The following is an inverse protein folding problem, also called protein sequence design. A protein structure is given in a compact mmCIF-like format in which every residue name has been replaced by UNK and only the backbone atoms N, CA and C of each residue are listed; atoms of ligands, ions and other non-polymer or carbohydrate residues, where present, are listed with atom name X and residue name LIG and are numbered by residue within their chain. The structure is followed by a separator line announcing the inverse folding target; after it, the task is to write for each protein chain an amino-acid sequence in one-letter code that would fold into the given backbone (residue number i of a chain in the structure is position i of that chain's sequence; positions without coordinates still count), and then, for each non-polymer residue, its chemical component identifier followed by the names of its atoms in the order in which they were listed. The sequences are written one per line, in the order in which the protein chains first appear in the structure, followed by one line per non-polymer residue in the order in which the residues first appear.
data_IF_344875748887
#
_entry.id   IF_344875748887
#
_cell.length_a   1.000
_cell.length_b   1.000
_cell.length_c   1.000
_cell.angle_alpha   90.00
_cell.angle_beta   90.00
_cell.angle_gamma   90.00
#
_symmetry.space_group_name_H-M   'P 1'
#
loop_
_entity.id
_entity.type
_entity.pdbx_description
1 polymer ?
#
# COMPACT_ATOMS: atom_id res chain seq x y z
N UNK A 1 9.64 -33.47 47.87
CA UNK A 1 9.31 -33.93 46.61
C UNK A 1 10.69 -34.40 46.07
N UNK A 2 10.20 -35.82 45.50
CA UNK A 2 11.37 -36.74 45.42
C UNK A 2 11.14 -37.34 44.00
N UNK A 3 12.85 -37.69 43.92
CA UNK A 3 13.81 -37.80 42.66
C UNK A 3 12.85 -38.53 41.75
N UNK A 4 11.87 -39.34 42.48
CA UNK A 4 10.77 -40.52 41.13
C UNK A 4 10.49 -39.64 40.26
N UNK A 5 10.05 -38.49 39.86
CA UNK A 5 9.06 -38.27 38.74
C UNK A 5 9.72 -37.60 37.65
N UNK A 6 11.35 -37.43 37.57
CA UNK A 6 12.29 -37.31 36.74
C UNK A 6 12.77 -38.66 35.85
N UNK A 7 12.21 -39.56 36.22
CA UNK A 7 12.75 -41.32 35.48
C UNK A 7 11.45 -41.65 34.37
N UNK A 8 10.15 -40.90 34.88
CA UNK A 8 9.34 -41.19 34.27
C UNK A 8 8.87 -40.60 33.13
N UNK A 9 9.27 -39.48 32.56
CA UNK A 9 9.41 -38.84 31.73
C UNK A 9 10.33 -39.05 30.47
N UNK A 10 11.19 -40.04 30.63
CA UNK A 10 12.07 -40.53 29.74
C UNK A 10 11.77 -41.60 29.05
N UNK A 11 10.90 -42.42 29.37
CA UNK A 11 10.68 -43.75 28.90
C UNK A 11 9.39 -43.81 28.38
N UNK A 12 8.74 -42.43 27.77
CA UNK A 12 7.70 -42.16 26.70
C UNK A 12 7.98 -42.15 25.41
N UNK A 13 9.42 -41.57 25.42
CA UNK A 13 10.48 -41.53 24.28
C UNK A 13 11.17 -42.47 23.57
N UNK A 14 10.59 -44.13 23.96
CA UNK A 14 11.52 -45.20 23.12
C UNK A 14 9.91 -45.94 22.43
N UNK A 15 10.32 -45.19 20.99
CA UNK A 15 9.70 -45.89 20.20
C UNK A 15 10.81 -46.84 19.43
N UNK A 16 10.06 -48.33 19.76
CA UNK A 16 11.12 -49.35 19.19
C UNK A 16 10.67 -49.60 17.77
N UNK A 17 11.65 -48.96 17.08
CA UNK A 17 12.11 -49.52 15.57
C UNK A 17 12.72 -50.62 15.57
N UNK A 18 11.50 -51.88 15.71
CA UNK A 18 11.79 -52.96 15.20
C UNK A 18 12.27 -52.89 13.62
N UNK A 19 13.48 -53.06 13.47
CA UNK A 19 14.33 -53.30 12.31
C UNK A 19 13.56 -54.51 11.79
N UNK A 20 12.70 -54.86 10.62
CA UNK A 20 12.36 -55.60 9.65
C UNK A 20 13.72 -55.74 9.19
N UNK A 21 14.22 -57.08 9.16
CA UNK A 21 15.75 -57.43 8.61
C UNK A 21 15.58 -57.45 7.11
N UNK A 22 16.99 -56.26 6.32
CA UNK A 22 16.85 -56.04 5.00
C UNK A 22 16.68 -57.25 4.31
N UNK A 23 15.91 -57.48 3.50
CA UNK A 23 16.65 -58.57 2.34
C UNK A 23 17.03 -58.05 1.24
N UNK A 24 18.11 -58.36 1.30
CA UNK A 24 19.12 -58.07 0.23
C UNK A 24 19.15 -58.29 -0.81
N UNK A 25 17.88 -56.67 -1.53
CA UNK A 25 18.22 -56.62 -3.01
C UNK A 25 19.72 -55.65 -3.27
N UNK A 26 20.31 -56.62 -4.26
CA UNK A 26 21.00 -55.80 -4.99
C UNK A 26 22.30 -54.78 -4.43
N UNK A 27 23.42 -54.53 -4.28
CA UNK A 27 23.85 -53.45 -3.86
C UNK A 27 23.88 -52.65 -4.59
N UNK A 28 23.82 -52.62 -5.87
CA UNK A 28 23.77 -51.85 -6.95
C UNK A 28 22.33 -51.03 -7.26
N UNK A 29 21.23 -51.40 -6.49
CA UNK A 29 20.06 -50.33 -6.67
C UNK A 29 19.79 -49.51 -4.88
N UNK A 30 20.74 -50.25 -4.44
CA UNK A 30 20.93 -49.35 -2.99
C UNK A 30 21.81 -48.48 -3.37
N UNK A 31 23.01 -48.16 -4.05
CA UNK A 31 23.91 -47.42 -4.58
C UNK A 31 23.24 -46.14 -5.19
N UNK A 32 21.96 -46.83 -6.58
CA UNK A 32 22.05 -45.83 -7.57
C UNK A 32 20.74 -45.15 -6.76
N UNK A 33 20.13 -45.49 -5.68
CA UNK A 33 18.98 -45.01 -4.93
C UNK A 33 19.29 -43.90 -4.16
N UNK A 34 20.56 -44.05 -3.12
CA UNK A 34 21.70 -43.27 -2.65
C UNK A 34 21.71 -42.01 -3.45
N UNK A 35 22.37 -41.93 -4.43
CA UNK A 35 23.00 -41.01 -5.65
C UNK A 35 21.79 -40.28 -5.79
N UNK A 36 20.64 -40.82 -6.36
CA UNK A 36 19.44 -40.14 -7.07
C UNK A 36 18.39 -39.10 -5.39
N UNK A 37 18.77 -39.56 -4.31
CA UNK A 37 18.22 -38.92 -3.26
C UNK A 37 18.97 -37.97 -2.90
N UNK A 38 20.40 -37.91 -2.93
CA UNK A 38 21.77 -36.88 -2.40
C UNK A 38 21.45 -35.88 -3.96
N UNK A 39 21.20 -36.23 -5.17
CA UNK A 39 20.87 -35.38 -6.00
C UNK A 39 19.81 -34.61 -6.13
N UNK A 40 18.53 -34.99 -5.83
CA UNK A 40 17.13 -34.69 -5.52
C UNK A 40 17.57 -33.66 -4.49
N UNK A 41 18.03 -34.05 -3.00
CA UNK A 41 18.13 -32.95 -2.45
C UNK A 41 19.03 -31.28 -2.56
N UNK A 42 19.40 -31.71 -2.92
CA UNK A 42 20.49 -30.89 -3.81
C UNK A 42 20.19 -29.83 -4.78
N UNK A 43 18.97 -30.63 -5.62
CA UNK A 43 18.48 -29.43 -6.46
C UNK A 43 17.54 -28.98 -5.22
N UNK A 44 16.85 -29.45 -4.36
CA UNK A 44 15.75 -28.75 -3.89
C UNK A 44 16.22 -27.95 -2.99
N UNK A 45 17.17 -28.16 -1.81
CA UNK A 45 18.11 -26.77 -1.24
C UNK A 45 18.64 -25.50 -2.52
N UNK A 46 19.04 -25.90 -3.25
CA UNK A 46 19.50 -24.93 -4.18
C UNK A 46 18.14 -24.24 -4.83
N UNK A 47 17.52 -24.86 -5.21
CA UNK A 47 15.80 -24.47 -6.17
C UNK A 47 14.99 -23.10 -4.73
N UNK A 48 15.08 -24.14 -3.81
CA UNK A 48 14.43 -23.55 -2.70
C UNK A 48 14.86 -21.84 -1.99
N UNK A 49 16.52 -21.93 -2.03
CA UNK A 49 17.17 -20.89 -1.85
C UNK A 49 16.89 -20.09 -2.83
N UNK A 50 17.18 -19.79 -3.98
CA UNK A 50 17.03 -18.96 -5.38
C UNK A 50 15.47 -18.58 -5.68
N UNK A 51 13.89 -19.25 -5.06
CA UNK A 51 13.09 -18.84 -5.23
C UNK A 51 13.16 -18.10 -3.61
N UNK A 52 13.58 -18.02 -2.72
CA UNK A 52 13.41 -17.33 -1.60
C UNK A 52 13.71 -15.90 -1.65
N UNK A 53 15.34 -16.07 -2.56
CA UNK A 53 16.11 -14.68 -2.66
C UNK A 53 15.15 -13.99 -3.95
N UNK A 54 14.76 -14.64 -4.99
CA UNK A 54 14.09 -13.91 -6.03
C UNK A 54 12.66 -13.59 -5.63
N UNK A 55 11.96 -13.94 -4.73
CA UNK A 55 10.67 -13.19 -3.86
C UNK A 55 10.94 -12.08 -3.36
N UNK A 56 12.20 -11.94 -2.43
CA UNK A 56 12.61 -11.12 -1.37
C UNK A 56 12.99 -9.71 -2.99
N UNK A 57 13.92 -10.68 -4.19
CA UNK A 57 14.40 -9.29 -4.59
C UNK A 57 13.24 -8.14 -5.95
N UNK A 58 12.11 -9.24 -6.25
CA UNK A 58 11.04 -8.96 -6.66
C UNK A 58 9.69 -7.85 -5.40
N UNK A 59 9.51 -8.43 -4.62
CA UNK A 59 9.37 -7.27 -3.50
C UNK A 59 9.63 -5.95 -3.23
N UNK A 60 10.92 -5.95 -3.59
CA UNK A 60 12.12 -4.53 -3.30
C UNK A 60 11.68 -3.76 -4.43
N UNK A 61 11.14 -4.57 -5.57
CA UNK A 61 11.17 -3.84 -7.04
C UNK A 61 9.82 -2.96 -7.03
N UNK A 62 9.00 -4.13 -6.68
CA UNK A 62 7.20 -3.89 -6.51
C UNK A 62 7.23 -2.68 -5.68
N UNK A 63 8.17 -2.61 -4.51
CA UNK A 63 8.07 -1.63 -3.30
C UNK A 63 8.38 -0.05 -3.96
N UNK A 64 9.39 -0.13 -4.43
CA UNK A 64 10.49 0.67 -5.46
C UNK A 64 9.00 1.90 -6.56
N UNK A 65 8.71 0.61 -7.20
CA UNK A 65 7.75 1.36 -8.26
C UNK A 65 6.44 1.85 -7.77
N UNK A 66 6.14 0.96 -7.17
CA UNK A 66 4.70 0.85 -5.98
C UNK A 66 5.06 3.07 -5.27
N UNK A 67 6.18 3.41 -4.97
CA UNK A 67 6.92 4.52 -4.30
C UNK A 67 6.93 5.53 -4.62
N UNK A 68 7.69 5.40 -6.04
CA UNK A 68 7.95 6.27 -7.45
C UNK A 68 6.25 6.84 -8.02
N UNK A 69 5.75 5.81 -8.66
CA UNK A 69 4.07 5.91 -8.53
C UNK A 69 3.29 7.20 -7.63
N UNK A 70 3.54 6.43 -6.02
CA UNK A 70 3.07 7.37 -5.19
C UNK A 70 3.29 8.30 -5.27
N UNK A 71 5.14 9.38 -5.54
CA UNK A 71 5.43 10.09 -4.83
C UNK A 71 5.24 11.47 -6.60
N UNK A 72 4.65 10.24 -7.51
CA UNK A 72 4.19 11.21 -8.88
C UNK A 72 2.85 11.68 -8.61
N UNK A 73 1.81 10.88 -8.21
CA UNK A 73 0.39 11.33 -8.03
C UNK A 73 0.27 12.18 -7.04
N UNK A 74 1.59 12.04 -5.64
CA UNK A 74 1.31 12.95 -4.74
C UNK A 74 1.62 14.61 -5.31
N UNK A 75 2.74 14.31 -6.19
CA UNK A 75 3.35 15.38 -6.37
C UNK A 75 2.77 16.54 -7.75
N UNK A 76 1.70 15.54 -8.50
CA UNK A 76 0.55 15.53 -9.41
C UNK A 76 -0.56 16.05 -8.61
N UNK A 77 -1.15 15.79 -7.73
CA UNK A 77 -2.20 16.15 -6.65
C UNK A 77 -1.45 17.75 -5.63
N UNK A 78 -0.66 17.77 -5.48
CA UNK A 78 -0.04 19.18 -5.10
C UNK A 78 -0.21 19.91 -5.92
N UNK A 79 0.86 20.02 -7.03
CA UNK A 79 0.81 21.17 -7.79
C UNK A 79 -1.06 21.36 -8.37
N UNK A 80 -1.72 20.77 -8.58
CA UNK A 80 -2.82 20.73 -9.03
C UNK A 80 -3.65 21.79 -7.85
N UNK A 81 -3.46 21.23 -6.49
CA UNK A 81 -3.85 21.67 -5.19
C UNK A 81 -3.25 23.27 -5.07
N UNK A 82 -2.16 23.95 -5.04
CA UNK A 82 -1.52 24.80 -5.45
C UNK A 82 -1.78 25.57 -6.43
N UNK A 83 -2.37 25.37 -7.37
CA UNK A 83 -2.65 26.18 -8.56
C UNK A 83 -4.22 26.28 -8.66
N UNK A 84 -4.99 25.75 -7.71
CA UNK A 84 -6.19 26.30 -7.37
C UNK A 84 -6.17 27.28 -6.33
N UNK A 85 -4.81 27.21 -5.45
CA UNK A 85 -4.83 28.10 -4.40
C UNK A 85 -4.32 29.28 -4.83
N UNK A 86 -3.51 29.33 -5.39
CA UNK A 86 -2.63 30.52 -5.81
C UNK A 86 -3.77 31.02 -7.09
N UNK A 87 -4.86 30.76 -7.60
CA UNK A 87 -5.90 31.42 -8.08
C UNK A 87 -6.98 32.06 -7.10
N UNK A 88 -7.14 31.54 -6.13
CA UNK A 88 -8.31 31.70 -5.27
C UNK A 88 -7.40 32.67 -4.43
N UNK A 89 -6.11 32.96 -4.13
CA UNK A 89 -5.26 33.78 -3.53
C UNK A 89 -5.07 35.21 -4.42
N UNK A 90 -4.93 35.03 -5.68
CA UNK A 90 -4.67 36.29 -6.72
C UNK A 90 -6.24 36.65 -6.39
N UNK A 91 -7.61 36.59 -6.57
CA UNK A 91 -9.22 36.66 -6.21
C UNK A 91 -8.64 37.67 -4.87
N UNK A 92 -8.25 37.21 -4.08
CA UNK A 92 -8.44 37.34 -2.29
C UNK A 92 -7.51 38.97 -2.26
N UNK A 93 -6.76 39.59 -3.28
CA UNK A 93 -5.52 40.28 -3.37
C UNK A 93 -5.98 40.97 -3.82
N UNK A 94 -7.68 41.28 -4.73
CA UNK A 94 -8.04 42.56 -5.30
C UNK A 94 -8.69 42.92 -4.47
N UNK A 95 -8.40 44.20 -3.80
CA UNK A 95 -9.11 45.20 -2.85
C UNK A 95 -10.39 45.75 -3.62
N UNK A 96 -11.47 45.38 -2.74
CA UNK A 96 -12.58 45.91 -2.79
C UNK A 96 -13.53 44.89 -3.49
N UNK A 97 -13.40 43.16 -3.19
CA UNK A 97 -13.89 41.96 -3.59
C UNK A 97 -15.17 42.19 -2.70
N UNK A 98 -15.44 42.33 -1.46
CA UNK A 98 -16.36 42.88 -0.76
C UNK A 98 -17.58 43.93 -0.99
N UNK A 99 -17.12 45.14 -1.64
CA UNK A 99 -17.32 46.19 -2.09
C UNK A 99 -17.71 46.15 -3.45
N UNK A 100 -17.37 45.54 -3.92
CA UNK A 100 -18.55 45.36 -5.74
C UNK A 100 -19.49 45.44 -5.42
N UNK A 101 -20.80 45.58 -6.61
CA UNK A 101 -22.18 45.48 -6.38
C UNK A 101 -22.39 43.94 -5.96
N UNK A 102 -23.32 43.54 -5.15
CA UNK A 102 -23.97 42.25 -5.40
C UNK A 102 -24.04 41.51 -6.36
N UNK A 103 -24.49 41.87 -7.45
CA UNK A 103 -24.73 41.18 -9.02
C UNK A 103 -23.48 40.70 -9.40
N UNK A 104 -22.19 41.90 -9.26
CA UNK A 104 -20.71 41.73 -10.03
C UNK A 104 -19.89 40.29 -9.22
N UNK A 105 -20.41 40.85 -7.89
CA UNK A 105 -19.82 39.41 -6.79
C UNK A 105 -20.62 38.38 -7.38
N UNK A 106 -22.07 37.49 -7.11
CA UNK A 106 -22.64 36.70 -7.93
C UNK A 106 -22.08 35.93 -9.20
N UNK A 107 -21.90 37.58 -9.64
CA UNK A 107 -21.36 36.63 -11.28
C UNK A 107 -19.90 36.18 -11.52
N UNK A 108 -19.50 36.60 -10.42
CA UNK A 108 -17.84 36.37 -10.20
C UNK A 108 -17.77 34.72 -9.29
N UNK A 109 -18.84 34.54 -8.40
CA UNK A 109 -18.75 33.59 -7.99
C UNK A 109 -19.19 32.16 -8.48
N UNK A 110 -20.43 32.48 -9.77
CA UNK A 110 -20.91 31.97 -10.89
C UNK A 110 -19.59 31.42 -11.89
N UNK A 111 -18.28 32.40 -12.52
CA UNK A 111 -17.63 31.76 -13.26
C UNK A 111 -16.98 31.08 -12.45
N UNK A 112 -16.49 31.56 -11.22
CA UNK A 112 -15.41 30.38 -10.53
C UNK A 112 -15.59 28.86 -10.37
N UNK A 113 -17.39 28.95 -10.16
CA UNK A 113 -18.21 27.58 -10.19
C UNK A 113 -17.63 26.91 -10.92
N UNK A 114 -18.20 27.11 -12.69
CA UNK A 114 -18.55 27.35 -13.88
C UNK A 114 -17.32 26.70 -14.34
N UNK A 115 -16.16 27.54 -14.03
CA UNK A 115 -14.85 27.44 -14.80
C UNK A 115 -13.85 26.09 -14.05
N UNK A 116 -14.29 25.86 -12.75
CA UNK A 116 -13.47 24.45 -11.98
C UNK A 116 -14.44 24.09 -11.12
N UNK A 117 -14.51 22.54 -11.95
CA UNK A 117 -15.35 21.32 -11.18
C UNK A 117 -14.96 21.18 -9.73
N UNK A 118 -13.65 21.37 -9.42
CA UNK A 118 -12.90 21.14 -7.83
C UNK A 118 -13.83 21.91 -7.06
N UNK A 119 -14.35 22.77 -7.39
CA UNK A 119 -15.51 23.91 -6.22
C UNK A 119 -16.30 23.65 -5.89
N UNK A 120 -16.68 22.53 -4.92
CA UNK A 120 -17.78 22.46 -4.97
C UNK A 120 -19.07 24.24 -3.96
N UNK A 121 -18.39 24.60 -2.98
CA UNK A 121 -18.78 25.66 -2.49
C UNK A 121 -17.48 26.89 -2.12
N UNK A 122 -17.39 28.47 -3.00
CA UNK A 122 -17.28 29.41 -2.99
C UNK A 122 -17.97 30.76 -2.33
N UNK A 123 -17.35 31.21 -1.03
CA UNK A 123 -17.73 31.95 -0.73
C UNK A 123 -17.17 33.51 -0.35
N UNK A 124 -17.49 34.37 -0.10
CA UNK A 124 -17.11 35.54 0.56
C UNK A 124 -17.31 36.25 1.25
N UNK A 125 -16.26 36.12 2.31
CA UNK A 125 -16.23 36.44 3.71
C UNK A 125 -15.69 37.79 3.94
N UNK A 126 -16.04 38.75 4.89
CA UNK A 126 -15.84 39.95 5.38
C UNK A 126 -14.59 39.63 6.52
N UNK A 127 -13.95 41.15 6.92
CA UNK A 127 -12.72 40.85 7.94
C UNK A 127 -12.82 40.14 9.04
N UNK A 128 -14.34 39.52 9.26
CA UNK A 128 -14.96 39.30 10.90
C UNK A 128 -15.18 37.53 10.17
N UNK A 129 -15.21 37.04 9.26
CA UNK A 129 -15.49 35.75 8.91
C UNK A 129 -17.08 35.70 8.37
N UNK A 130 -17.93 36.90 8.51
CA UNK A 130 -19.36 36.49 8.05
C UNK A 130 -19.18 36.54 6.64
N UNK A 131 -20.40 35.80 6.26
CA UNK A 131 -20.30 35.52 4.57
C UNK A 131 -20.94 36.70 4.41
N UNK A 132 -20.62 36.89 2.84
CA UNK A 132 -21.31 38.06 2.66
C UNK A 132 -22.02 37.63 1.19
N UNK A 133 -21.49 36.88 0.78
CA UNK A 133 -22.43 36.06 -0.45
C UNK A 133 -21.92 34.78 -0.64
N UNK A 134 -22.86 33.69 -0.92
CA UNK A 134 -22.24 32.46 -1.33
C UNK A 134 -22.56 31.67 -2.76
N UNK A 135 -22.30 30.60 -3.01
CA UNK A 135 -22.90 30.17 -4.10
C UNK A 135 -21.79 28.58 -4.21
N UNK A 136 -23.27 27.36 -4.10
CA UNK A 136 -22.60 26.10 -4.54
C UNK A 136 -23.04 25.74 -5.48
N UNK A 137 -22.25 24.64 -5.91
CA UNK A 137 -22.03 23.84 -7.26
C UNK A 137 -23.30 22.90 -7.59
N UNK A 138 -24.47 23.16 -8.41
CA UNK A 138 -25.60 22.37 -8.11
C UNK A 138 -24.98 20.55 -9.13
N UNK A 139 -23.62 20.69 -9.14
CA UNK A 139 -23.25 19.23 -9.86
C UNK A 139 -22.86 18.42 -9.00
N UNK A 140 -23.03 18.12 -7.53
CA UNK A 140 -22.80 17.53 -6.65
C UNK A 140 -23.57 15.99 -6.64
N UNK A 141 -24.87 16.31 -6.74
CA UNK A 141 -25.82 15.05 -6.88
C UNK A 141 -25.14 14.17 -7.96
N UNK A 142 -24.93 12.90 -7.91
CA UNK A 142 -24.86 11.42 -8.78
C UNK A 142 -26.15 11.25 -9.49
N UNK A 143 -25.99 10.50 -10.33
CA UNK A 143 -26.88 9.91 -10.92
C UNK A 143 -27.79 8.75 -10.46
#
# INVERSE_FOLDING_TARGET
MSQAEKHHFLSMLGGSFSFTTPRFFSLAKQLRSSLLIVGLISVLSSGGLLIYLSYQSQMKQLQSLQRERSQVIAYQINNYLDDLQRKLNFLARVKGLTDLPPDIQKNLLEGLVRHNDAYHLVAILNSEGNVITSLESIRGLPP
#
